data_IF_053331357351
#
_entry.id   IF_053331357351
#
_cell.length_a   1.000
_cell.length_b   1.000
_cell.length_c   1.000
_cell.angle_alpha   90.00
_cell.angle_beta   90.00
_cell.angle_gamma   90.00
#
_symmetry.space_group_name_H-M   'P 1'
#
loop_
_entity.id
_entity.type
_entity.pdbx_description
1 polymer ?
#
# COMPACT_ATOMS: atom_id res chain seq x y z
N UNK A 1 21.13 -30.78 -0.88
CA UNK A 1 20.82 -30.57 -2.57
C UNK A 1 20.26 -29.01 -1.94
N UNK A 2 20.94 -27.84 -2.52
CA UNK A 2 20.84 -26.24 -2.07
C UNK A 2 19.96 -26.34 -3.32
N UNK A 3 18.75 -26.27 -3.32
CA UNK A 3 17.69 -25.34 -3.60
C UNK A 3 17.50 -23.63 -4.04
N UNK A 4 18.22 -23.60 -4.89
CA UNK A 4 18.69 -22.32 -5.35
C UNK A 4 17.24 -21.49 -6.48
N UNK A 5 16.49 -21.17 -5.67
CA UNK A 5 15.21 -21.10 -6.21
C UNK A 5 15.67 -19.43 -6.80
N UNK A 6 15.47 -20.03 -8.02
CA UNK A 6 15.97 -18.84 -9.60
C UNK A 6 14.74 -18.07 -9.44
N UNK A 7 14.81 -16.65 -8.40
CA UNK A 7 13.82 -15.95 -8.60
C UNK A 7 13.41 -15.68 -10.17
N UNK A 8 12.19 -16.10 -10.84
CA UNK A 8 11.39 -15.66 -11.99
C UNK A 8 11.28 -14.08 -11.81
N UNK A 9 12.14 -13.38 -12.85
CA UNK A 9 12.13 -12.23 -13.52
C UNK A 9 10.79 -12.35 -13.84
N UNK A 10 10.32 -11.27 -12.60
CA UNK A 10 8.89 -10.49 -12.75
C UNK A 10 8.91 -9.27 -13.82
N UNK A 11 9.03 -10.05 -15.02
CA UNK A 11 8.08 -9.10 -16.34
C UNK A 11 6.96 -8.25 -15.02
N UNK A 12 7.11 -6.96 -15.01
CA UNK A 12 6.78 -6.08 -14.57
C UNK A 12 5.28 -5.81 -15.59
N UNK A 13 4.37 -6.34 -15.67
CA UNK A 13 3.45 -5.76 -16.48
C UNK A 13 2.44 -4.59 -16.23
N UNK A 14 2.96 -3.81 -16.58
CA UNK A 14 2.60 -2.34 -16.18
C UNK A 14 0.85 -2.11 -16.11
N UNK A 15 0.40 -2.79 -17.28
CA UNK A 15 -1.13 -2.32 -17.63
C UNK A 15 -1.42 -3.31 -16.25
N UNK A 16 -1.06 -4.66 -16.12
CA UNK A 16 -1.62 -5.72 -14.94
C UNK A 16 -2.07 -4.78 -13.59
N UNK A 17 -0.77 -4.67 -13.27
CA UNK A 17 -0.52 -3.21 -12.25
C UNK A 17 -1.52 -2.26 -11.98
N UNK A 18 -1.80 -1.69 -13.10
CA UNK A 18 -2.65 -0.42 -12.58
C UNK A 18 -3.98 -0.99 -12.98
N UNK A 19 -4.21 -1.94 -13.29
CA UNK A 19 -5.71 -2.87 -13.22
C UNK A 19 -5.88 -3.34 -12.28
N UNK A 20 -4.99 -3.84 -10.97
CA UNK A 20 -4.98 -4.36 -9.93
C UNK A 20 -4.90 -3.04 -8.92
N UNK A 21 -4.21 -1.97 -9.17
CA UNK A 21 -4.28 -1.21 -8.46
C UNK A 21 -5.45 -0.18 -8.33
N UNK A 22 -6.18 -0.22 -9.51
CA UNK A 22 -7.82 0.21 -9.72
C UNK A 22 -8.69 -0.57 -9.05
N UNK A 23 -8.29 -2.19 -8.91
CA UNK A 23 -9.37 -2.47 -8.21
C UNK A 23 -9.33 -2.79 -7.08
N UNK A 24 -7.88 -2.28 -6.37
CA UNK A 24 -7.89 -2.45 -5.03
C UNK A 24 -8.60 -0.99 -4.45
N UNK A 25 -8.25 -0.07 -4.82
CA UNK A 25 -9.03 1.03 -4.69
C UNK A 25 -10.51 1.26 -4.82
N UNK A 26 -10.95 0.75 -5.45
CA UNK A 26 -12.51 0.27 -5.72
C UNK A 26 -12.95 0.89 -6.88
N UNK A 27 -11.80 1.38 -7.62
CA UNK A 27 -12.13 2.38 -8.91
C UNK A 27 -12.98 1.65 -10.16
N UNK A 28 -13.62 1.93 -10.97
CA UNK A 28 -14.52 0.93 -11.80
C UNK A 28 -13.44 1.61 -13.26
N UNK A 29 -13.30 0.46 -13.84
CA UNK A 29 -12.78 1.18 -15.21
C UNK A 29 -13.17 2.23 -16.13
N UNK A 30 -14.92 2.24 -16.12
CA UNK A 30 -15.36 3.46 -16.81
C UNK A 30 -15.21 4.55 -15.94
N UNK A 31 -14.77 4.42 -14.47
CA UNK A 31 -14.95 6.27 -14.13
C UNK A 31 -13.32 6.35 -14.37
N UNK A 32 -12.76 5.75 -14.31
CA UNK A 32 -11.25 5.81 -14.82
C UNK A 32 -10.89 6.37 -16.58
N UNK A 33 -11.71 6.20 -17.33
CA UNK A 33 -12.07 6.22 -18.25
C UNK A 33 -12.50 7.91 -19.02
N UNK A 34 -13.54 7.99 -17.48
CA UNK A 34 -14.12 9.10 -18.17
C UNK A 34 -13.48 10.55 -17.77
N UNK A 35 -13.12 10.34 -16.45
CA UNK A 35 -11.85 10.77 -16.34
C UNK A 35 -10.67 11.07 -16.78
N UNK A 36 -9.74 10.41 -17.77
CA UNK A 36 -8.98 10.58 -18.34
C UNK A 36 -9.43 10.74 -19.47
N UNK A 37 -10.68 10.90 -20.32
CA UNK A 37 -11.10 11.57 -20.98
C UNK A 37 -10.90 10.52 -22.16
N UNK A 38 -11.08 9.12 -21.66
CA UNK A 38 -10.71 8.36 -22.53
C UNK A 38 -12.00 7.47 -22.72
N UNK A 39 -11.81 6.20 -23.84
CA UNK A 39 -12.80 5.13 -23.96
C UNK A 39 -12.76 3.85 -22.95
N UNK A 40 -13.30 3.14 -22.65
CA UNK A 40 -13.23 2.15 -21.64
C UNK A 40 -12.63 1.27 -22.76
N UNK A 41 -13.03 1.24 -23.62
CA UNK A 41 -11.99 0.41 -24.36
C UNK A 41 -10.30 0.59 -24.85
N UNK A 42 -10.07 1.74 -24.71
CA UNK A 42 -8.95 2.26 -24.44
C UNK A 42 -7.91 2.03 -22.86
N UNK A 43 -8.68 1.90 -22.03
CA UNK A 43 -8.59 1.75 -20.48
C UNK A 43 -7.80 0.11 -20.80
N UNK A 44 -9.46 -0.13 -21.79
CA UNK A 44 -8.85 -1.56 -21.38
C UNK A 44 -7.51 -1.84 -22.39
N UNK A 45 -7.38 -1.47 -23.15
CA UNK A 45 -5.82 -2.02 -23.67
C UNK A 45 -4.65 -1.12 -23.15
N UNK A 46 -5.13 -0.43 -22.25
CA UNK A 46 -3.90 0.06 -21.11
C UNK A 46 -3.39 -1.27 -20.21
N UNK A 47 -4.22 -1.57 -20.18
CA UNK A 47 -4.44 -2.20 -18.67
C UNK A 47 -3.83 -4.16 -19.26
N UNK A 48 -3.96 -4.03 -20.92
CA UNK A 48 -3.10 -5.22 -21.61
C UNK A 48 -1.96 -5.01 -21.85
N UNK A 49 -1.23 -3.91 -21.86
CA UNK A 49 -0.41 -3.17 -22.35
C UNK A 49 0.71 -3.93 -21.06
N UNK A 50 1.77 -4.48 -21.64
CA UNK A 50 3.39 -4.85 -20.89
C UNK A 50 3.91 -3.74 -20.37
N UNK A 51 3.94 -2.95 -21.27
CA UNK A 51 4.87 -0.90 -20.98
C UNK A 51 3.53 -0.49 -21.28
N UNK A 52 3.93 0.47 -20.39
CA UNK A 52 2.27 2.27 -20.77
C UNK A 52 3.95 2.80 -21.24
N UNK A 53 3.26 4.03 -21.85
CA UNK A 53 3.90 5.21 -22.21
C UNK A 53 4.20 6.40 -21.10
N UNK A 54 5.26 6.49 -20.25
CA UNK A 54 5.69 7.29 -19.37
C UNK A 54 4.53 8.15 -18.64
N UNK A 55 4.16 9.17 -20.22
CA UNK A 55 2.96 10.35 -19.48
C UNK A 55 2.05 9.73 -19.21
N UNK A 56 1.71 8.78 -19.71
CA UNK A 56 -0.17 8.24 -19.54
C UNK A 56 0.00 7.32 -18.16
N UNK A 57 1.59 6.81 -17.70
CA UNK A 57 1.81 6.34 -16.78
C UNK A 57 1.20 6.86 -15.30
N UNK A 58 2.14 8.03 -15.73
CA UNK A 58 1.93 9.96 -14.87
C UNK A 58 0.03 10.22 -14.54
N UNK A 59 -0.36 10.81 -15.63
CA UNK A 59 -1.60 10.68 -15.22
C UNK A 59 -2.51 9.19 -14.87
N UNK A 60 -2.42 8.14 -14.95
CA UNK A 60 -2.85 7.25 -14.54
C UNK A 60 -2.43 6.78 -12.92
N UNK A 61 -1.36 7.74 -12.60
CA UNK A 61 -0.51 7.41 -11.54
C UNK A 61 -1.76 8.76 -10.31
N UNK A 62 -1.77 9.97 -11.41
CA UNK A 62 -2.24 11.06 -10.21
C UNK A 62 -3.24 10.70 -10.29
N UNK A 63 -4.15 10.06 -10.88
CA UNK A 63 -5.81 9.70 -10.98
C UNK A 63 -5.82 9.14 -9.46
N UNK A 64 -4.79 7.78 -9.44
CA UNK A 64 -5.40 6.74 -8.99
C UNK A 64 -4.21 7.23 -7.23
N UNK A 65 -3.91 8.04 -7.01
CA UNK A 65 -3.13 8.89 -5.99
C UNK A 65 -2.03 7.85 -5.66
N UNK A 66 -1.41 7.12 -6.44
CA UNK A 66 -0.35 6.21 -6.14
C UNK A 66 0.85 6.44 -6.68
N UNK A 67 2.48 6.28 -6.38
CA UNK A 67 3.55 6.72 -6.93
C UNK A 67 3.65 6.03 -8.39
N UNK A 68 4.39 6.33 -8.96
CA UNK A 68 4.42 5.76 -10.35
C UNK A 68 5.20 4.74 -10.04
N UNK A 69 6.42 4.85 -9.72
CA UNK A 69 7.24 3.94 -8.86
C UNK A 69 6.44 2.39 -8.34
N UNK A 70 5.30 2.85 -7.43
CA UNK A 70 4.17 1.81 -7.15
C UNK A 70 3.95 0.80 -8.30
N UNK A 71 3.11 1.16 -9.77
CA UNK A 71 2.91 1.09 -10.63
C UNK A 71 3.73 -0.07 -11.37
N UNK A 72 5.07 0.87 -11.42
CA UNK A 72 6.19 -0.01 -11.98
C UNK A 72 7.04 -0.99 -11.33
N UNK A 73 6.89 -0.83 -10.15
CA UNK A 73 7.37 -2.20 -9.11
C UNK A 73 6.28 -2.51 -8.31
N UNK A 74 5.10 -2.64 -8.50
CA UNK A 74 3.63 -3.37 -8.28
C UNK A 74 4.35 -4.91 -7.82
N UNK A 75 4.41 -5.21 -6.37
CA UNK A 75 3.98 -6.53 -6.27
C UNK A 75 3.07 -6.88 -5.01
N UNK A 76 2.37 -7.82 -5.42
CA UNK A 76 1.30 -7.85 -4.58
C UNK A 76 1.57 -8.85 -3.07
N UNK A 77 2.72 -9.23 -3.21
CA UNK A 77 2.88 -9.57 -1.50
C UNK A 77 3.40 -8.45 -0.82
N UNK A 78 4.16 -7.55 -1.54
CA UNK A 78 4.33 -6.43 -0.47
C UNK A 78 3.61 -5.38 -0.91
N UNK A 79 2.30 -4.87 -0.95
CA UNK A 79 1.51 -4.39 -1.20
C UNK A 79 0.26 -4.75 -0.42
N UNK A 80 0.07 -5.89 -0.08
CA UNK A 80 -0.66 -5.90 1.59
C UNK A 80 0.38 -5.27 2.74
N UNK A 81 1.31 -4.96 2.83
CA UNK A 81 2.37 -4.22 3.39
C UNK A 81 2.50 -3.04 3.40
N UNK A 82 2.10 -2.25 2.19
CA UNK A 82 1.72 -1.09 2.05
C UNK A 82 0.62 -0.42 2.58
N UNK A 83 -0.43 -0.78 2.04
CA UNK A 83 -1.84 -0.89 2.02
C UNK A 83 -1.84 -0.68 3.53
N UNK A 84 -1.30 -1.05 4.52
CA UNK A 84 -1.62 -1.42 5.74
C UNK A 84 -0.97 0.07 6.31
N UNK A 85 0.04 0.24 5.84
CA UNK A 85 0.96 1.79 5.93
C UNK A 85 0.45 3.44 5.26
N UNK A 86 -0.28 3.19 4.08
CA UNK A 86 -1.00 4.47 3.41
C UNK A 86 -2.31 4.54 3.68
N UNK A 87 -3.27 3.56 4.13
CA UNK A 87 -4.44 4.24 4.69
C UNK A 87 -4.59 4.62 6.05
N UNK A 88 -2.96 4.69 6.66
CA UNK A 88 -3.36 5.58 8.43
C UNK A 88 -2.55 6.88 7.78
N UNK A 89 -2.27 7.23 6.63
CA UNK A 89 -1.66 9.05 6.40
C UNK A 89 -2.83 10.05 6.06
N UNK A 90 -4.09 9.64 6.20
CA UNK A 90 -5.25 10.87 5.90
C UNK A 90 -5.97 11.30 7.41
N UNK A 91 -4.58 10.84 8.22
CA UNK A 91 -5.41 11.62 9.73
C UNK A 91 -4.10 12.30 9.58
N UNK A 92 -4.27 13.73 9.14
CA UNK A 92 -3.55 15.11 9.66
C UNK A 92 -3.07 15.25 11.28
N UNK A 93 -2.19 15.39 11.22
CA UNK A 93 -1.41 16.42 12.15
C UNK A 93 0.02 16.01 12.07
N UNK A 94 0.24 17.21 11.47
CA UNK A 94 0.86 18.42 11.81
C UNK A 94 2.69 18.54 12.41
N UNK A 95 3.60 18.89 11.28
CA UNK A 95 4.48 19.43 11.87
C UNK A 95 5.68 18.72 12.76
N UNK A 96 6.86 18.70 12.58
CA UNK A 96 7.75 18.41 12.93
C UNK A 96 8.05 17.31 14.11
N UNK A 97 9.34 17.06 13.38
CA UNK A 97 10.43 16.30 14.12
C UNK A 97 10.54 15.33 15.09
N UNK A 98 9.50 14.44 15.48
CA UNK A 98 9.48 13.04 15.92
C UNK A 98 9.17 12.07 15.46
N UNK A 99 9.62 10.69 14.44
CA UNK A 99 8.98 9.63 13.75
C UNK A 99 8.70 8.65 15.28
N UNK A 100 8.29 8.82 15.88
CA UNK A 100 7.92 8.28 17.02
C UNK A 100 7.28 7.30 16.85
N UNK A 101 7.91 5.90 16.35
CA UNK A 101 7.46 4.76 16.32
C UNK A 101 6.46 4.03 17.00
N UNK A 102 5.33 4.43 16.89
CA UNK A 102 4.35 3.62 17.34
C UNK A 102 3.56 2.51 17.12
N UNK A 103 4.74 1.93 18.13
CA UNK A 103 4.24 0.07 17.78
C UNK A 103 3.31 -0.48 19.19
N UNK A 104 1.84 -0.51 18.33
CA UNK A 104 0.91 -0.62 19.20
C UNK A 104 0.85 -2.05 20.22
N UNK A 105 2.01 -2.69 19.40
CA UNK A 105 2.19 -4.20 20.38
C UNK A 105 3.21 -3.87 21.59
N UNK A 106 3.95 -2.87 21.64
CA UNK A 106 5.26 -2.74 22.53
C UNK A 106 3.88 -1.81 23.53
N UNK A 107 3.11 -0.99 23.02
CA UNK A 107 2.20 -0.13 23.95
C UNK A 107 1.48 -1.14 24.95
N UNK A 108 0.79 -2.28 24.00
CA UNK A 108 -0.16 -2.83 24.52
C UNK A 108 0.88 -4.05 25.58
N UNK A 109 1.88 -4.28 25.38
CA UNK A 109 2.76 -5.31 26.47
C UNK A 109 2.99 -3.91 27.76
N UNK A 110 3.53 -3.21 27.32
CA UNK A 110 3.94 -1.85 28.26
C UNK A 110 2.78 -1.84 29.26
N UNK A 111 1.07 -1.46 28.75
CA UNK A 111 0.47 -1.68 29.69
C UNK A 111 -0.40 -2.95 30.42
N UNK A 112 0.38 -4.31 29.47
CA UNK A 112 0.06 -4.86 30.71
C UNK A 112 1.05 -5.56 31.78
N UNK A 113 2.27 -5.22 31.43
CA UNK A 113 3.39 -5.02 32.24
C UNK A 113 2.77 -3.91 34.01
N UNK A 114 2.74 -2.88 33.77
CA UNK A 114 2.29 -1.43 34.35
C UNK A 114 0.74 -1.89 35.18
N UNK A 115 -0.53 -3.00 34.99
CA UNK A 115 -1.03 -3.65 35.33
C UNK A 115 -0.63 -4.51 36.16
N UNK A 116 -0.19 -5.66 35.77
CA UNK A 116 0.71 -6.58 36.69
C UNK A 116 1.50 -5.92 37.71
N UNK A 117 1.80 -5.16 37.69
CA UNK A 117 2.76 -4.33 39.06
C UNK A 117 1.98 -3.51 40.15
N UNK A 118 0.75 -3.23 39.12
CA UNK A 118 -0.12 -2.93 39.95
C UNK A 118 -1.20 -3.87 40.63
N UNK A 119 -1.66 -4.83 40.65
CA UNK A 119 -2.02 -6.03 41.30
C UNK A 119 -0.61 -6.15 42.41
N UNK A 120 0.31 -6.55 41.86
CA UNK A 120 1.54 -7.39 42.92
C UNK A 120 1.25 -6.14 44.00
N UNK A 121 1.58 -4.81 43.80
CA UNK A 121 1.60 -3.61 44.61
C UNK A 121 0.23 -4.01 45.33
N UNK A 122 -0.95 -3.77 44.81
CA UNK A 122 -1.97 -4.45 45.91
C UNK A 122 -1.75 -5.66 46.92
N UNK A 123 -1.88 -6.43 46.33
CA UNK A 123 -1.44 -7.74 47.36
C UNK A 123 -0.26 -7.57 48.33
N UNK A 124 1.04 -7.04 48.08
CA UNK A 124 1.67 -6.47 48.87
C UNK A 124 1.51 -5.41 50.11
N UNK A 125 0.23 -4.55 49.62
CA UNK A 125 0.05 -3.65 51.21
C UNK A 125 -1.07 -4.06 51.85
N UNK A 126 -1.81 -5.44 51.55
CA UNK A 126 -2.87 -5.87 52.54
C UNK A 126 -2.23 -6.97 53.22
#
# INVERSE_FOLDING_TARGET
MTTTTKRKKHTSHMGHNVAKLRSYLGVKQESLAQDLKMTQQQVSQIEQQEKIEEKTLVVISEYLGVPVELIKNFDEDAVIYNINHYNVHDNTFADSSSAQVFNPIEKIVELYERLLESEKKNLTNK
#
